data_IF_359869849350
#
_entry.id   IF_359869849350
#
_cell.length_a   1.000
_cell.length_b   1.000
_cell.length_c   1.000
_cell.angle_alpha   90.00
_cell.angle_beta   90.00
_cell.angle_gamma   90.00
#
_symmetry.space_group_name_H-M   'P 1'
#
loop_
_entity.id
_entity.type
_entity.pdbx_description
1 polymer ?
#
# COMPACT_ATOMS: atom_id res chain seq x y z
N UNK A 1 4.14 1.39 19.08
CA UNK A 1 5.10 0.19 19.07
C UNK A 1 6.15 0.79 18.84
N UNK A 2 6.91 -0.40 19.06
CA UNK A 2 8.77 0.19 18.72
C UNK A 2 8.88 0.21 17.10
N UNK A 3 7.78 -1.17 16.69
CA UNK A 3 8.16 -1.47 15.55
C UNK A 3 7.69 -0.63 14.11
N UNK A 4 6.52 -0.16 14.22
CA UNK A 4 6.49 1.10 13.19
C UNK A 4 7.38 2.19 13.33
N UNK A 5 8.31 2.01 13.98
CA UNK A 5 9.65 3.53 13.65
C UNK A 5 10.16 2.77 12.83
N UNK A 6 9.86 1.65 12.56
CA UNK A 6 11.21 0.81 11.34
C UNK A 6 10.71 0.73 10.01
N UNK A 7 9.40 0.82 10.41
CA UNK A 7 8.22 0.24 8.87
C UNK A 7 8.45 0.81 7.41
N UNK A 8 9.00 2.27 7.87
CA UNK A 8 9.97 2.73 6.62
C UNK A 8 11.29 3.25 6.01
N UNK A 9 12.32 2.56 7.21
CA UNK A 9 13.77 2.24 7.24
C UNK A 9 14.30 2.14 5.18
N UNK A 10 13.82 0.62 5.04
CA UNK A 10 14.22 0.35 3.46
C UNK A 10 14.14 1.05 1.97
N UNK A 11 12.29 2.35 2.56
CA UNK A 11 11.67 2.82 1.51
C UNK A 11 12.67 4.34 1.47
N UNK A 12 13.10 4.26 2.56
CA UNK A 12 13.69 6.13 2.34
C UNK A 12 15.19 5.94 2.43
N UNK A 13 15.83 4.75 2.58
CA UNK A 13 17.01 4.38 1.83
C UNK A 13 17.17 4.25 0.56
N UNK A 14 16.06 3.52 0.26
CA UNK A 14 16.07 3.30 -1.33
C UNK A 14 15.56 4.30 -2.38
N UNK A 15 14.70 5.23 -1.68
CA UNK A 15 14.09 6.44 -2.44
C UNK A 15 14.66 7.52 -2.08
N UNK A 16 15.17 7.79 -0.98
CA UNK A 16 15.76 9.35 -0.61
C UNK A 16 17.03 9.59 -0.42
N UNK A 17 17.62 8.18 -0.83
CA UNK A 17 19.52 8.02 -0.66
C UNK A 17 19.99 8.42 0.62
N UNK A 18 18.88 8.45 1.59
CA UNK A 18 19.44 8.57 3.04
C UNK A 18 20.19 7.62 3.60
N UNK A 19 21.19 8.01 4.55
CA UNK A 19 22.55 7.04 5.24
C UNK A 19 21.22 6.12 6.17
N UNK A 20 21.61 4.79 6.84
CA UNK A 20 20.79 4.26 7.86
C UNK A 20 20.61 4.99 8.88
N UNK A 21 21.26 5.65 9.62
CA UNK A 21 21.02 6.56 11.13
C UNK A 21 20.19 7.27 10.59
N UNK A 22 20.10 8.40 9.66
CA UNK A 22 19.38 9.45 9.16
C UNK A 22 18.03 9.11 8.99
N UNK A 23 18.19 7.44 8.24
CA UNK A 23 17.04 6.59 7.54
C UNK A 23 16.06 6.50 9.22
N UNK A 24 16.91 6.01 10.19
CA UNK A 24 15.72 5.88 11.53
C UNK A 24 15.60 7.50 12.16
N UNK A 25 15.94 7.71 12.02
CA UNK A 25 15.06 9.20 12.61
C UNK A 25 13.90 9.97 11.85
N UNK A 26 13.92 9.53 10.83
CA UNK A 26 13.08 10.20 9.66
C UNK A 26 12.04 9.41 9.69
N UNK A 27 12.27 8.30 9.62
CA UNK A 27 10.93 6.84 10.30
C UNK A 27 10.35 6.97 11.15
N UNK A 28 11.41 7.14 12.26
CA UNK A 28 10.12 7.55 13.45
C UNK A 28 9.71 8.76 13.80
N UNK A 29 9.99 10.15 12.92
CA UNK A 29 9.26 11.38 12.53
C UNK A 29 7.21 10.66 12.02
N UNK A 30 8.12 10.20 10.54
CA UNK A 30 6.90 9.87 10.09
C UNK A 30 5.63 8.75 10.17
N UNK A 31 6.74 7.87 11.03
CA UNK A 31 5.44 6.42 12.01
C UNK A 31 4.90 7.24 12.86
N UNK A 32 5.43 8.37 13.25
CA UNK A 32 4.74 8.65 15.15
C UNK A 32 3.11 9.34 14.74
N UNK A 33 3.06 9.65 13.66
CA UNK A 33 1.51 10.78 13.57
C UNK A 33 0.68 8.96 13.48
N UNK A 34 0.52 8.06 12.17
CA UNK A 34 0.04 7.20 11.66
C UNK A 34 0.08 5.83 12.22
N UNK A 35 0.34 5.54 13.55
CA UNK A 35 0.43 4.13 14.46
C UNK A 35 -0.64 3.25 13.99
N UNK A 36 -2.06 3.32 13.94
CA UNK A 36 -2.87 3.31 13.57
C UNK A 36 -3.38 2.54 12.36
N UNK A 37 -3.06 2.85 11.25
CA UNK A 37 -3.06 2.52 9.74
C UNK A 37 -2.30 1.72 9.32
N UNK A 38 -0.79 1.86 9.74
CA UNK A 38 0.69 0.94 10.14
C UNK A 38 -0.56 -0.58 10.80
N UNK A 39 -0.70 -0.21 12.07
CA UNK A 39 -1.22 -1.09 12.36
C UNK A 39 -2.85 -2.06 12.35
N UNK A 40 -3.38 -1.17 11.50
CA UNK A 40 -4.75 -1.67 10.39
C UNK A 40 -4.17 -2.38 9.22
N UNK A 41 -2.79 -2.24 8.90
CA UNK A 41 -2.25 -2.51 7.68
C UNK A 41 -1.60 -4.16 8.23
N UNK A 42 -0.92 -4.14 9.23
CA UNK A 42 -0.27 -5.30 9.79
C UNK A 42 -1.72 -6.29 9.58
N UNK A 43 -2.82 -6.07 10.54
CA UNK A 43 -3.63 -7.19 10.99
C UNK A 43 -4.23 -7.13 9.65
N UNK A 44 -4.25 -6.67 8.43
CA UNK A 44 -4.73 -7.42 7.35
C UNK A 44 -4.05 -7.96 6.97
N UNK A 45 -3.25 -7.39 6.35
CA UNK A 45 -2.02 -8.49 5.96
C UNK A 45 -2.01 -9.70 6.56
N UNK A 46 -1.90 -9.71 7.89
CA UNK A 46 -2.13 -11.18 8.66
C UNK A 46 -3.15 -11.67 8.37
N UNK A 47 -4.36 -11.27 8.64
CA UNK A 47 -5.66 -12.10 8.35
C UNK A 47 -5.78 -12.61 6.88
N UNK A 48 -5.50 -11.81 5.50
CA UNK A 48 -5.35 -11.68 4.11
C UNK A 48 -4.31 -13.43 3.88
N UNK A 49 -2.68 -13.40 4.63
CA UNK A 49 -1.67 -14.34 4.24
C UNK A 49 -2.60 -15.80 5.54
N UNK A 50 -2.83 -15.76 6.30
CA UNK A 50 -3.53 -16.71 6.86
C UNK A 50 -4.51 -17.09 6.05
N UNK A 51 -5.76 -16.23 5.76
CA UNK A 51 -6.65 -16.88 4.69
C UNK A 51 -6.10 -17.50 3.75
N UNK A 52 -5.02 -17.09 2.72
CA UNK A 52 -4.22 -17.84 1.82
C UNK A 52 -3.58 -18.99 2.03
N UNK A 53 -3.13 -19.06 3.11
CA UNK A 53 -2.26 -19.99 3.62
C UNK A 53 -3.06 -21.36 3.94
N UNK A 54 -4.51 -20.80 4.58
CA UNK A 54 -5.42 -22.13 5.01
C UNK A 54 -6.48 -22.98 3.45
N UNK A 55 -6.40 -21.78 2.49
CA UNK A 55 -6.98 -22.26 1.12
C UNK A 55 -5.67 -23.24 0.57
N UNK A 56 -4.60 -23.37 0.39
CA UNK A 56 -3.69 -23.75 0.09
C UNK A 56 -3.52 -25.44 1.28
N UNK A 57 -3.81 -24.90 2.49
CA UNK A 57 -3.07 -26.25 3.06
C UNK A 57 -4.24 -26.61 3.20
N UNK A 58 -5.84 -26.60 3.38
CA UNK A 58 -6.95 -27.35 3.88
C UNK A 58 -7.15 -28.46 3.08
N UNK A 59 -6.91 -28.23 1.39
CA UNK A 59 -7.59 -28.75 0.39
C UNK A 59 -5.56 -30.39 0.83
N UNK A 60 -4.77 -29.78 1.00
CA UNK A 60 -3.16 -30.91 1.02
C UNK A 60 -3.79 -31.23 1.70
N UNK A 61 -3.95 -31.22 3.38
CA UNK A 61 -4.23 -31.68 4.81
C UNK A 61 -5.82 -32.74 4.54
N UNK A 62 -6.29 -32.23 4.31
CA UNK A 62 -7.99 -33.06 3.27
C UNK A 62 -7.64 -34.44 2.77
N UNK A 63 -7.07 -34.20 1.71
CA UNK A 63 -6.08 -35.12 0.34
C UNK A 63 -5.40 -36.13 1.44
N UNK A 64 -4.33 -35.65 2.45
CA UNK A 64 -3.56 -35.99 3.14
C UNK A 64 -4.16 -37.11 3.81
N UNK A 65 -5.31 -36.90 4.94
CA UNK A 65 -5.98 -37.49 5.67
C UNK A 65 -6.77 -38.52 4.63
N UNK A 66 -7.55 -38.53 3.75
CA UNK A 66 -8.46 -39.23 3.12
C UNK A 66 -7.23 -40.17 2.73
N UNK A 67 -5.52 -40.08 2.43
CA UNK A 67 -4.96 -41.06 2.35
C UNK A 67 -3.99 -42.15 3.47
N UNK A 68 -4.98 -41.63 4.80
CA UNK A 68 -4.67 -42.09 5.92
C UNK A 68 -3.59 -41.44 6.68
N UNK A 69 -2.89 -40.44 6.55
CA UNK A 69 -2.32 -39.93 7.42
C UNK A 69 -3.00 -39.54 8.83
N UNK A 70 -2.60 -39.89 9.97
CA UNK A 70 -2.97 -39.44 11.25
C UNK A 70 -2.03 -38.37 11.49
N UNK A 71 -2.74 -37.28 11.72
CA UNK A 71 -2.40 -35.58 12.22
C UNK A 71 -2.63 -35.64 13.64
N UNK A 72 -3.08 -36.33 14.31
CA UNK A 72 -3.46 -36.55 15.59
C UNK A 72 -2.99 -37.78 16.68
N UNK A 73 -2.12 -38.69 16.03
CA UNK A 73 -1.66 -40.14 16.39
C UNK A 73 -0.23 -39.39 16.70
N UNK A 74 0.06 -38.53 17.05
CA UNK A 74 1.55 -37.94 17.57
C UNK A 74 3.09 -38.74 16.89
N UNK A 75 2.95 -39.81 16.18
CA UNK A 75 3.39 -40.66 15.07
C UNK A 75 4.19 -39.33 13.83
N UNK A 76 5.11 -38.73 14.08
CA UNK A 76 5.18 -37.87 13.01
C UNK A 76 6.50 -38.04 11.89
N UNK A 77 6.92 -39.51 12.68
CA UNK A 77 8.39 -39.97 12.24
C UNK A 77 7.58 -41.07 10.84
N UNK A 78 6.25 -41.19 10.48
CA UNK A 78 5.77 -42.04 9.65
C UNK A 78 5.12 -41.29 8.74
N UNK A 79 5.55 -40.17 8.10
CA UNK A 79 5.38 -39.09 7.20
C UNK A 79 5.73 -39.22 5.98
N UNK A 80 4.37 -39.91 4.76
CA UNK A 80 4.87 -40.26 3.79
C UNK A 80 5.73 -38.94 3.38
N UNK A 81 7.07 -39.76 2.15
CA UNK A 81 7.30 -38.56 1.56
C UNK A 81 6.95 -38.11 0.11
N UNK A 82 5.81 -38.14 -0.80
CA UNK A 82 5.01 -37.16 -1.45
C UNK A 82 4.50 -35.84 -0.40
N UNK A 83 3.93 -36.32 0.49
CA UNK A 83 3.39 -35.63 1.88
C UNK A 83 4.00 -34.19 1.86
N UNK A 84 5.68 -34.51 2.44
CA UNK A 84 6.69 -33.95 2.74
C UNK A 84 6.74 -32.73 1.31
N UNK A 85 6.96 -33.22 0.72
CA UNK A 85 7.62 -32.87 -0.86
C UNK A 85 6.58 -31.64 -1.39
N UNK A 86 5.06 -32.03 -1.20
CA UNK A 86 3.89 -31.43 -1.62
C UNK A 86 3.67 -30.22 -0.55
N UNK A 87 4.02 -30.64 0.81
CA UNK A 87 4.01 -29.48 1.59
C UNK A 87 5.06 -27.91 1.62
N UNK A 88 5.96 -29.05 1.33
CA UNK A 88 7.57 -28.12 1.12
C UNK A 88 7.31 -26.79 -0.23
N UNK A 89 6.48 -27.68 -1.37
CA UNK A 89 6.33 -27.04 -2.45
C UNK A 89 5.00 -25.86 -2.06
N UNK A 90 3.88 -26.68 -1.47
CA UNK A 90 3.24 -25.13 -0.85
C UNK A 90 3.37 -24.21 0.03
N UNK A 91 4.65 -24.59 0.68
CA UNK A 91 5.15 -23.16 1.68
C UNK A 91 5.64 -22.33 1.17
N UNK A 92 6.80 -22.67 -0.10
CA UNK A 92 7.39 -22.12 -1.20
C UNK A 92 6.65 -21.08 -2.21
N UNK A 93 5.70 -21.69 -2.52
CA UNK A 93 4.74 -21.12 -3.48
C UNK A 93 3.98 -20.37 -2.27
N UNK A 94 3.30 -20.53 -1.19
CA UNK A 94 3.35 -19.58 -0.29
C UNK A 94 4.08 -18.29 -0.03
N UNK A 95 5.23 -18.25 -0.21
CA UNK A 95 6.25 -17.27 0.48
C UNK A 95 6.46 -16.66 -0.91
N UNK A 96 6.33 -17.22 -2.28
CA UNK A 96 6.42 -16.10 -3.48
C UNK A 96 4.97 -15.72 -3.84
N UNK A 97 4.14 -15.81 -3.30
CA UNK A 97 2.63 -15.08 -3.51
C UNK A 97 2.61 -14.12 -2.67
N UNK A 98 2.93 -14.59 -1.50
CA UNK A 98 2.43 -13.30 0.03
C UNK A 98 3.80 -12.34 -0.23
N UNK A 99 4.72 -12.37 0.07
CA UNK A 99 6.41 -11.81 0.24
C UNK A 99 6.03 -10.23 -0.34
N UNK A 100 5.70 -10.33 -1.39
CA UNK A 100 5.05 -8.90 -2.14
C UNK A 100 3.84 -7.86 -1.02
N UNK A 101 3.10 -8.78 -0.57
CA UNK A 101 1.66 -8.22 -0.34
C UNK A 101 2.39 -7.40 0.82
N UNK A 102 2.69 -7.54 1.46
CA UNK A 102 3.03 -6.69 2.87
C UNK A 102 4.26 -5.20 1.73
N UNK A 103 5.22 -6.07 1.59
CA UNK A 103 5.97 -4.77 0.60
C UNK A 103 5.30 -3.72 -0.31
N UNK A 104 4.22 -3.80 -0.72
CA UNK A 104 3.35 -3.21 -1.76
C UNK A 104 2.81 -2.31 -0.53
N UNK A 105 1.77 -3.12 0.21
CA UNK A 105 1.51 -1.98 1.51
C UNK A 105 1.91 -1.23 2.48
N UNK A 106 3.07 -1.43 2.57
CA UNK A 106 4.34 -0.80 3.13
C UNK A 106 4.78 0.66 2.07
N UNK A 107 4.68 0.00 1.00
CA UNK A 107 4.72 1.39 -0.30
C UNK A 107 3.48 2.09 -0.45
N UNK A 108 2.61 1.74 -0.32
CA UNK A 108 1.27 2.30 -0.60
C UNK A 108 1.35 3.34 0.69
N UNK A 109 1.51 2.43 2.30
CA UNK A 109 1.54 3.66 2.94
C UNK A 109 2.76 4.97 3.04
N UNK A 110 3.87 4.10 2.78
CA UNK A 110 4.73 5.61 2.84
C UNK A 110 4.52 6.78 1.57
N UNK A 111 3.78 6.14 0.55
CA UNK A 111 3.35 7.28 -0.65
C UNK A 111 2.03 8.18 0.20
N UNK A 112 1.23 7.35 0.51
CA UNK A 112 0.35 8.17 1.22
C UNK A 112 0.70 9.00 2.08
N UNK A 113 1.47 9.39 3.45
CA UNK A 113 1.86 9.43 4.52
C UNK A 113 2.84 10.60 3.42
N UNK A 114 3.23 10.67 2.62
CA UNK A 114 4.33 11.55 2.22
C UNK A 114 3.49 12.70 1.60
N UNK A 115 2.61 12.34 0.60
CA UNK A 115 1.14 13.28 -0.03
C UNK A 115 0.81 14.02 0.89
N UNK A 116 0.69 13.42 2.00
CA UNK A 116 -0.34 14.03 3.38
C UNK A 116 0.63 14.66 3.97
N UNK A 117 1.77 14.88 4.50
CA UNK A 117 2.88 15.41 5.30
C UNK A 117 3.69 16.56 4.34
N UNK A 118 4.06 16.09 3.14
CA UNK A 118 4.59 17.28 2.41
C UNK A 118 3.88 17.89 1.48
N UNK A 119 2.97 17.14 0.52
CA UNK A 119 1.60 18.25 -0.09
C UNK A 119 1.03 18.96 1.18
N UNK A 120 0.41 18.61 2.30
CA UNK A 120 -0.32 19.80 2.68
C UNK A 120 0.98 21.12 3.46
N UNK A 121 2.39 20.86 4.12
CA UNK A 121 3.17 21.92 3.92
C UNK A 121 3.15 22.80 3.04
N UNK A 122 3.25 22.18 1.89
CA UNK A 122 3.36 22.84 0.03
C UNK A 122 2.16 24.04 0.28
N UNK A 123 1.49 23.62 0.77
CA UNK A 123 -0.07 24.43 0.58
C UNK A 123 0.05 25.12 1.22
N UNK A 124 0.39 24.94 2.24
CA UNK A 124 0.24 25.61 3.86
C UNK A 124 1.28 26.91 3.60
N UNK A 125 2.29 26.60 2.89
CA UNK A 125 3.35 27.54 2.58
C UNK A 125 3.17 28.41 1.04
N UNK A 126 2.44 27.80 0.38
CA UNK A 126 1.97 28.71 -0.89
C UNK A 126 0.79 29.11 -0.31
N UNK A 127 -0.11 29.02 0.61
CA UNK A 127 -0.99 30.16 1.01
C UNK A 127 -0.70 31.45 1.62
N UNK A 128 0.11 31.04 2.50
CA UNK A 128 1.02 32.05 3.04
C UNK A 128 1.77 33.17 2.24
N UNK A 129 2.56 32.65 1.28
CA UNK A 129 3.61 33.40 0.44
C UNK A 129 3.01 33.45 -1.02
N UNK A 130 2.04 33.48 -1.69
CA UNK A 130 1.91 33.45 -2.86
C UNK A 130 0.65 34.49 -2.70
N UNK A 131 -0.58 34.53 -1.56
CA UNK A 131 -1.80 34.69 -1.67
C UNK A 131 -3.07 34.11 -2.31
N UNK A 132 -4.06 34.70 -2.82
CA UNK A 132 -4.49 33.95 -3.60
C UNK A 132 -4.34 33.33 -5.03
N UNK A 133 -4.17 32.18 -5.96
CA UNK A 133 -3.85 31.90 -6.58
C UNK A 133 -4.57 32.84 -8.07
N UNK A 134 -3.33 33.53 -8.65
CA UNK A 134 -3.95 34.10 -9.67
C UNK A 134 -4.72 33.51 -10.40
N UNK A 135 -5.42 33.58 -11.03
CA UNK A 135 -6.71 32.54 -12.12
C UNK A 135 -5.24 32.83 -13.63
N UNK A 136 -5.45 30.89 -13.12
CA UNK A 136 -4.67 30.66 -14.29
C UNK A 136 -5.16 30.95 -15.75
N UNK A 137 -4.77 31.22 -16.99
CA UNK A 137 -5.39 31.79 -18.21
C UNK A 137 -6.14 30.70 -18.75
N UNK A 138 -7.24 30.97 -19.32
CA UNK A 138 -8.84 30.25 -19.87
C UNK A 138 -8.29 29.32 -21.11
N UNK A 139 -7.08 29.66 -21.56
CA UNK A 139 -6.81 28.91 -22.29
C UNK A 139 -5.52 27.98 -22.32
N UNK A 140 -5.14 27.76 -20.63
CA UNK A 140 -4.54 26.57 -19.81
C UNK A 140 -5.59 25.42 -19.65
N UNK A 141 -5.67 24.58 -19.87
CA UNK A 141 -6.60 23.76 -19.83
C UNK A 141 -5.77 22.43 -18.48
N UNK A 142 -5.78 23.55 -17.10
CA UNK A 142 -4.99 22.64 -15.82
C UNK A 142 -5.69 21.43 -15.36
N UNK A 143 -4.93 20.11 -15.41
CA UNK A 143 -5.62 18.68 -14.98
C UNK A 143 -5.58 19.26 -14.15
N UNK A 144 -5.37 20.02 -13.24
CA UNK A 144 -5.63 19.57 -11.51
C UNK A 144 -6.73 20.89 -11.09
N UNK A 145 -7.22 21.74 -11.99
CA UNK A 145 -8.53 22.72 -12.22
C UNK A 145 -9.14 22.47 -11.08
N UNK A 146 -10.12 21.05 -11.56
CA UNK A 146 -10.81 20.43 -10.31
C UNK A 146 -10.74 20.47 -8.93
N UNK A 147 -9.44 20.45 -8.66
CA UNK A 147 -9.42 20.56 -7.07
C UNK A 147 -8.92 21.84 -6.81
N UNK A 148 -8.26 22.29 -7.79
CA UNK A 148 -8.52 24.21 -6.77
C UNK A 148 -9.31 25.16 -7.25
N UNK A 149 -10.38 25.19 -8.00
CA UNK A 149 -11.22 25.84 -8.45
C UNK A 149 -12.14 26.09 -7.42
N UNK A 150 -12.28 27.20 -6.23
CA UNK A 150 -12.92 27.69 -5.45
C UNK A 150 -14.37 27.62 -5.84
N UNK A 151 -14.17 28.51 -7.22
CA UNK A 151 -15.67 29.19 -8.21
C UNK A 151 -16.04 27.84 -8.89
N UNK A 152 -17.07 27.60 -9.34
CA UNK A 152 -17.93 26.41 -9.91
C UNK A 152 -17.66 27.20 -11.23
N UNK A 153 -17.39 26.61 -12.16
CA UNK A 153 -16.88 26.45 -13.77
C UNK A 153 -18.10 27.49 -14.20
N UNK A 154 -18.12 28.46 -14.94
CA UNK A 154 -18.57 29.77 -15.49
C UNK A 154 -18.73 29.31 -16.61
N UNK A 155 -20.06 28.49 -16.81
CA UNK A 155 -20.39 27.69 -17.65
C UNK A 155 -19.74 28.11 -19.57
N UNK A 156 -19.13 26.70 -19.93
CA UNK A 156 -18.29 26.64 -21.16
C UNK A 156 -19.61 27.80 -22.17
N UNK A 157 -18.87 28.57 -23.19
CA UNK A 157 -19.73 29.41 -24.49
C UNK A 157 -20.14 27.85 -25.52
N UNK A 158 -21.50 27.86 -25.42
CA UNK A 158 -22.37 27.05 -26.15
C UNK A 158 -21.76 27.41 -27.75
N UNK A 159 -21.21 25.65 -27.92
CA UNK A 159 -20.48 25.92 -29.46
C UNK A 159 -21.31 25.59 -30.41
N UNK A 160 -22.79 26.05 -30.36
CA UNK A 160 -23.76 26.27 -30.88
C UNK A 160 -23.71 27.34 -31.64
N UNK A 161 -23.34 28.52 -31.11
CA UNK A 161 -23.78 29.87 -32.12
C UNK A 161 -22.38 29.62 -33.52
N UNK A 162 -21.47 29.35 -33.72
CA UNK A 162 -20.62 29.01 -35.15
C UNK A 162 -21.00 28.13 -36.03
N UNK A 163 -22.40 27.45 -36.12
CA UNK A 163 -22.81 27.30 -37.47
C UNK A 163 -24.22 27.94 -37.57
N UNK A 164 -23.98 29.13 -38.08
CA UNK A 164 -24.55 29.90 -38.84
C UNK A 164 -24.66 29.41 -40.36
N UNK A 165 -25.89 27.94 -40.22
CA UNK A 165 -26.35 27.80 -41.45
C UNK A 165 -27.31 28.50 -42.33
N UNK A 166 -26.60 29.75 -43.49
CA UNK A 166 -27.50 30.01 -44.44
C UNK A 166 -27.61 28.57 -45.65
#
# INVERSE_FOLDING_TARGET
>A
MVASRFAYVPQIMLVEGQGFGAAIGRSTSLASGNVTRIYALFIFTFVATYSAMLLLYVPLGWYAYANGINFFGGDFDALPAWYIIANQLVTQISLILLSPILMIGLCLLYVDERVRSEGYDIELMAARNLGEIPDVPTEYANPLQPALAAKPLLSLPDKSSTLGLK
#
